data_IF_401433249284
#
_entry.id   IF_401433249284
#
_cell.length_a   1.000
_cell.length_b   1.000
_cell.length_c   1.000
_cell.angle_alpha   90.00
_cell.angle_beta   90.00
_cell.angle_gamma   90.00
#
_symmetry.space_group_name_H-M   'P 1'
#
loop_
_entity.id
_entity.type
_entity.pdbx_description
1 polymer ?
#
# COMPACT_ATOMS: atom_id res chain seq x y z
N UNK A 1 1.43 -30.02 16.40
CA UNK A 1 1.34 -28.92 15.73
C UNK A 1 1.12 -27.75 16.55
N UNK A 2 2.34 -26.76 16.40
CA UNK A 2 2.50 -25.74 16.76
C UNK A 2 1.52 -24.90 16.19
N UNK A 3 0.31 -24.38 16.90
CA UNK A 3 -0.82 -23.97 16.95
C UNK A 3 -0.35 -22.67 17.09
N UNK A 4 0.33 -21.44 16.14
CA UNK A 4 0.83 -20.44 16.29
C UNK A 4 -0.40 -19.55 16.54
N UNK A 5 -0.41 -19.09 17.28
CA UNK A 5 -1.58 -17.54 17.45
C UNK A 5 -1.44 -16.68 16.35
N UNK A 6 -2.72 -16.66 15.83
CA UNK A 6 -2.75 -15.79 14.59
C UNK A 6 -2.24 -14.48 15.04
N UNK A 7 -1.35 -13.78 14.05
CA UNK A 7 -0.49 -12.45 14.63
C UNK A 7 -1.41 -11.56 15.12
N UNK A 8 -1.02 -10.43 15.91
CA UNK A 8 -2.13 -9.48 16.31
C UNK A 8 -1.84 -8.37 15.09
N UNK A 9 -2.76 -7.46 14.90
CA UNK A 9 -2.93 -6.39 14.13
C UNK A 9 -1.52 -5.18 14.19
N UNK A 10 -1.25 -5.29 15.31
CA UNK A 10 0.33 -4.22 15.77
C UNK A 10 1.39 -5.37 15.08
N UNK A 11 1.49 -6.37 14.91
CA UNK A 11 2.41 -7.23 14.99
C UNK A 11 2.72 -7.51 13.12
N UNK A 12 1.41 -7.52 12.36
CA UNK A 12 1.33 -6.99 11.03
C UNK A 12 1.67 -6.03 11.03
N UNK A 13 1.37 -4.95 11.69
CA UNK A 13 1.76 -3.41 10.85
C UNK A 13 3.13 -3.08 11.23
N UNK A 14 3.90 -4.20 11.96
CA UNK A 14 5.32 -4.00 12.04
C UNK A 14 6.24 -4.84 10.63
N UNK A 15 5.23 -6.03 10.48
CA UNK A 15 5.85 -6.39 9.43
C UNK A 15 5.33 -5.90 7.99
N UNK A 16 4.31 -4.83 7.95
CA UNK A 16 4.23 -3.99 6.58
C UNK A 16 5.11 -2.85 6.43
N UNK A 17 6.12 -2.62 7.65
CA UNK A 17 6.65 -1.46 7.62
C UNK A 17 7.92 -1.68 7.11
N UNK A 18 8.53 -3.06 7.89
CA UNK A 18 9.45 -3.66 7.20
C UNK A 18 9.98 -3.32 5.80
N UNK A 19 9.13 -3.19 4.97
CA UNK A 19 9.29 -3.78 3.36
C UNK A 19 9.29 -2.23 2.94
N UNK A 20 9.56 -0.96 3.31
CA UNK A 20 9.73 0.17 2.80
C UNK A 20 10.37 -0.19 1.57
N UNK A 21 9.96 0.40 0.00
CA UNK A 21 10.67 0.54 -0.98
C UNK A 21 11.83 1.96 -0.72
N UNK A 22 13.04 1.28 -1.29
CA UNK A 22 14.08 1.86 -1.04
C UNK A 22 14.08 3.10 -1.34
N UNK A 23 14.77 4.36 -0.71
CA UNK A 23 14.84 5.99 -0.95
C UNK A 23 15.36 5.92 -2.57
N UNK A 24 15.16 6.96 -3.24
CA UNK A 24 15.84 7.52 -4.50
C UNK A 24 15.50 6.96 -5.76
N UNK A 25 14.72 5.93 -5.70
CA UNK A 25 13.88 5.24 -6.90
C UNK A 25 12.70 7.09 -7.46
N UNK A 26 12.96 6.43 -8.72
CA UNK A 26 11.62 7.76 -9.26
C UNK A 26 10.36 7.41 -9.16
N UNK A 27 9.29 8.23 -9.21
CA UNK A 27 8.37 8.29 -8.81
C UNK A 27 6.88 7.18 -9.20
N UNK A 28 7.18 6.75 -10.68
CA UNK A 28 6.42 5.81 -10.99
C UNK A 28 6.87 4.31 -10.39
N UNK A 29 8.09 4.15 -10.01
CA UNK A 29 8.28 2.99 -9.55
C UNK A 29 7.62 2.68 -7.63
N UNK A 30 7.30 3.53 -6.96
CA UNK A 30 6.80 4.11 -5.60
C UNK A 30 4.99 3.41 -6.28
N UNK A 31 4.76 4.23 -7.20
CA UNK A 31 3.00 3.90 -8.11
C UNK A 31 3.46 2.41 -8.44
N UNK A 32 4.43 1.78 -8.79
CA UNK A 32 3.98 0.52 -9.71
C UNK A 32 4.24 -0.49 -8.56
N UNK A 33 4.85 -0.72 -7.33
CA UNK A 33 5.15 -1.32 -6.53
C UNK A 33 3.75 -0.94 -5.72
N UNK A 34 3.48 0.27 -5.35
CA UNK A 34 1.89 0.35 -4.46
C UNK A 34 0.82 -0.61 -5.08
N UNK A 35 0.61 -0.29 -6.96
CA UNK A 35 -0.73 -1.00 -7.17
C UNK A 35 -0.03 -2.67 -7.25
N UNK A 36 1.17 -2.92 -7.43
CA UNK A 36 1.66 -4.69 -7.16
C UNK A 36 0.91 -4.92 -6.01
N UNK A 37 1.32 -4.55 -4.78
CA UNK A 37 0.94 -4.39 -3.37
C UNK A 37 -0.33 -4.91 -3.32
N UNK A 38 -1.35 -3.94 -3.84
CA UNK A 38 -2.66 -3.39 -3.91
C UNK A 38 -2.97 -5.12 -4.58
N UNK A 39 -2.44 -5.25 -5.89
CA UNK A 39 -2.85 -6.69 -6.34
C UNK A 39 -2.83 -8.16 -5.59
N UNK A 40 -1.62 -7.75 -5.09
CA UNK A 40 -1.29 -9.49 -4.44
C UNK A 40 -2.41 -9.52 -3.12
N UNK A 41 -2.49 -8.32 -2.10
CA UNK A 41 -3.14 -8.55 -1.41
C UNK A 41 -5.38 -8.30 -1.54
N UNK A 42 -5.33 -8.27 -2.68
CA UNK A 42 -6.84 -8.38 -3.58
C UNK A 42 -6.88 -9.95 -3.55
N UNK A 43 -5.55 -10.51 -4.14
CA UNK A 43 -5.37 -11.97 -4.45
C UNK A 43 -5.33 -12.88 -2.99
N UNK A 44 -5.08 -12.43 -2.26
CA UNK A 44 -4.59 -12.81 -0.95
C UNK A 44 -6.02 -12.93 0.13
N UNK A 45 -6.90 -12.04 -0.54
CA UNK A 45 -8.42 -12.10 0.36
C UNK A 45 -9.15 -13.89 0.26
N UNK A 46 -9.62 -14.26 1.77
CA UNK A 46 -10.12 -15.23 1.65
C UNK A 46 -9.12 -16.56 1.42
N UNK A 47 -8.04 -16.60 1.51
CA UNK A 47 -6.73 -17.34 1.66
C UNK A 47 -6.00 -17.35 2.52
N UNK A 48 -5.27 -15.91 2.82
CA UNK A 48 -4.45 -15.54 3.60
C UNK A 48 -5.11 -14.37 4.32
N UNK A 49 -5.33 -14.14 5.02
CA UNK A 49 -5.91 -12.99 5.49
C UNK A 49 -4.79 -11.65 6.05
N UNK A 50 -4.32 -12.65 6.50
CA UNK A 50 -3.16 -11.67 7.38
C UNK A 50 -1.83 -11.06 6.15
N UNK A 51 -1.85 -12.05 5.25
CA UNK A 51 -1.06 -11.53 4.23
C UNK A 51 -1.83 -10.18 3.35
N UNK A 52 -3.07 -10.90 3.32
CA UNK A 52 -3.74 -9.75 2.67
C UNK A 52 -3.64 -7.96 3.43
N UNK A 53 -3.96 -8.13 4.63
CA UNK A 53 -3.54 -6.88 5.54
C UNK A 53 -2.17 -6.28 5.25
N UNK A 54 -0.75 -7.05 5.72
CA UNK A 54 0.04 -6.77 4.93
C UNK A 54 0.23 -6.10 3.96
N UNK A 55 -0.45 -6.71 2.72
CA UNK A 55 0.00 -6.07 1.58
C UNK A 55 -1.19 -4.64 1.29
N UNK A 56 -2.02 -4.94 1.87
CA UNK A 56 -2.46 -3.50 1.72
C UNK A 56 -2.29 -2.51 2.72
N UNK A 57 -1.89 -3.01 4.00
CA UNK A 57 -1.03 -1.40 4.74
C UNK A 57 0.20 -1.23 3.96
N UNK A 58 1.12 -2.04 3.13
CA UNK A 58 2.22 -1.38 2.14
C UNK A 58 1.82 -0.41 1.21
N UNK A 59 0.31 -1.07 0.37
CA UNK A 59 0.37 -0.30 -0.68
C UNK A 59 -0.34 1.35 -0.01
N UNK A 60 -1.36 0.71 1.45
CA UNK A 60 -1.56 1.87 1.74
C UNK A 60 -0.14 3.18 1.82
N UNK A 61 1.00 2.90 2.88
CA UNK A 61 2.02 3.70 3.31
C UNK A 61 2.38 4.22 1.84
N UNK A 62 2.49 3.43 0.97
CA UNK A 62 3.37 4.09 -0.31
C UNK A 62 2.15 5.14 -0.87
N UNK A 63 0.80 5.03 -0.56
CA UNK A 63 0.16 5.84 -1.73
C UNK A 63 -0.43 7.01 -1.02
N UNK A 64 -0.36 7.48 0.96
CA UNK A 64 -0.71 8.36 1.23
C UNK A 64 0.38 8.59 2.04
N UNK A 65 1.73 8.28 2.15
CA UNK A 65 2.86 8.91 2.96
C UNK A 65 3.93 8.58 1.57
N UNK A 66 4.31 8.12 1.06
CA UNK A 66 5.66 8.15 0.77
C UNK A 66 5.48 9.00 -1.14
N UNK A 67 4.31 8.79 -1.62
CA UNK A 67 4.20 8.93 -2.65
C UNK A 67 3.82 10.76 -2.65
N UNK A 68 3.45 11.30 -1.77
CA UNK A 68 2.59 12.62 -1.89
C UNK A 68 4.19 13.70 -1.33
N UNK A 69 5.05 12.98 -0.76
CA UNK A 69 6.05 13.83 0.12
C UNK A 69 7.31 13.36 -1.13
N UNK A 70 6.87 13.08 -2.38
CA UNK A 70 8.46 12.94 -3.33
C UNK A 70 8.27 14.02 -4.27
N UNK A 71 10.01 14.29 -4.59
CA UNK A 71 9.61 15.48 -5.33
C UNK A 71 9.11 16.05 -6.33
N UNK A 72 9.09 14.67 -7.52
CA UNK A 72 8.11 14.84 -8.32
C UNK A 72 6.68 14.26 -8.58
N UNK A 73 6.64 14.41 -7.71
CA UNK A 73 4.81 14.40 -7.09
C UNK A 73 4.17 15.66 -7.77
N UNK A 74 4.44 16.92 -7.85
CA UNK A 74 4.14 18.04 -8.38
C UNK A 74 4.09 18.55 -9.66
N UNK A 75 5.03 17.55 -10.51
CA UNK A 75 5.42 18.23 -11.94
C UNK A 75 5.05 16.65 -12.74
N UNK A 76 5.53 15.44 -12.03
CA UNK A 76 5.05 14.36 -13.28
C UNK A 76 3.92 13.68 -12.63
N UNK A 77 2.81 14.53 -12.64
CA UNK A 77 1.71 13.53 -12.33
C UNK A 77 0.74 14.92 -12.77
N UNK A 78 0.02 14.22 -13.70
CA UNK A 78 -1.26 15.40 -14.21
C UNK A 78 -2.12 15.55 -12.91
N UNK A 79 -3.49 16.31 -12.95
CA UNK A 79 -4.20 17.03 -12.05
C UNK A 79 -5.16 15.38 -11.43
N UNK A 80 -5.39 14.99 -12.56
CA UNK A 80 -6.49 13.69 -12.54
C UNK A 80 -5.68 12.40 -12.17
N UNK A 81 -4.75 12.10 -12.22
CA UNK A 81 -3.71 11.11 -12.01
C UNK A 81 -3.57 11.61 -10.36
N UNK A 82 -3.22 12.49 -9.38
CA UNK A 82 -3.66 13.19 -8.35
C UNK A 82 -4.64 12.85 -7.79
N UNK A 83 -5.70 13.19 -8.52
CA UNK A 83 -7.17 12.58 -7.68
C UNK A 83 -7.52 11.55 -7.89
N UNK A 84 -7.13 10.51 -8.55
CA UNK A 84 -6.90 9.21 -8.35
C UNK A 84 -6.26 8.38 -7.35
N UNK A 85 -4.96 9.23 -7.47
CA UNK A 85 -4.32 8.26 -6.16
C UNK A 85 -5.06 8.90 -4.84
N UNK A 86 -5.88 10.16 -4.57
CA UNK A 86 -6.39 10.13 -3.63
C UNK A 86 -7.61 9.82 -3.33
N UNK A 87 -8.50 9.10 -4.75
CA UNK A 87 -9.88 8.57 -4.47
C UNK A 87 -9.01 6.96 -4.14
N UNK A 88 -7.75 7.04 -4.43
CA UNK A 88 -7.59 5.33 -3.84
C UNK A 88 -7.02 4.91 -2.16
N UNK A 89 -7.15 6.14 -1.65
CA UNK A 89 -6.88 6.13 -0.46
C UNK A 89 -8.36 6.25 0.63
N UNK A 90 -9.45 5.87 0.24
CA UNK A 90 -10.80 5.53 0.65
C UNK A 90 -11.46 5.55 -0.33
N UNK A 91 -12.55 4.06 -0.34
CA UNK A 91 -13.42 3.88 -0.97
C UNK A 91 -14.60 5.25 -0.79
N UNK A 92 -15.46 6.20 -1.59
CA UNK A 92 -16.40 6.60 -1.16
C UNK A 92 -17.28 5.52 -0.89
N UNK A 93 -17.49 5.45 0.53
CA UNK A 93 -18.70 4.41 1.21
C UNK A 93 -20.27 5.14 0.05
N UNK A 94 -20.06 3.79 -0.53
CA UNK A 94 -21.51 4.19 -1.45
C UNK A 94 -22.67 3.73 -0.69
N UNK A 95 -23.91 4.15 -0.28
CA UNK A 95 -24.70 4.36 0.94
C UNK A 95 -25.44 3.12 0.12
#
# INVERSE_FOLDING_TARGET
MPTTCPATISELVTTAAETAAPPGRDLRHYIRVAGSHRRTGAASVGLEMERAFIEYARAATLIVETIPTHRDYQGGLSTEQKRNLKAVGLPPLSR
#
